data_IF_330995953058
#
_entry.id   IF_330995953058
#
_cell.length_a   1.000
_cell.length_b   1.000
_cell.length_c   1.000
_cell.angle_alpha   90.00
_cell.angle_beta   90.00
_cell.angle_gamma   90.00
#
_symmetry.space_group_name_H-M   'P 1'
#
loop_
_entity.id
_entity.type
_entity.pdbx_description
1 polymer ?
#
# COMPACT_ATOMS: atom_id res chain seq x y z
N UNK A 1 6.99 6.38 -41.34
CA UNK A 1 6.65 5.46 -40.58
C UNK A 1 7.17 5.65 -39.05
N UNK A 2 8.19 6.35 -38.91
CA UNK A 2 9.30 6.67 -37.56
C UNK A 2 8.65 7.54 -36.61
N UNK A 3 7.55 8.54 -36.96
CA UNK A 3 6.76 9.58 -36.36
C UNK A 3 5.93 8.92 -35.38
N UNK A 4 5.45 7.55 -35.39
CA UNK A 4 4.19 7.65 -35.11
C UNK A 4 4.48 6.66 -33.43
N UNK A 5 5.78 6.34 -33.55
CA UNK A 5 6.17 6.06 -32.10
C UNK A 5 6.57 6.80 -30.99
N UNK A 6 7.11 7.96 -31.12
CA UNK A 6 7.44 9.15 -30.05
C UNK A 6 6.15 9.75 -29.55
N UNK A 7 4.69 9.71 -30.75
CA UNK A 7 3.79 10.43 -29.91
C UNK A 7 2.84 9.57 -29.05
N UNK A 8 3.24 8.51 -29.51
CA UNK A 8 2.55 6.97 -28.07
C UNK A 8 3.04 7.34 -26.89
N UNK A 9 4.22 7.53 -26.76
CA UNK A 9 4.98 7.19 -25.76
C UNK A 9 5.06 8.38 -24.93
N UNK A 10 4.84 10.10 -25.60
CA UNK A 10 4.60 10.94 -25.04
C UNK A 10 3.35 11.55 -24.73
N UNK A 11 2.47 10.60 -25.27
CA UNK A 11 1.19 10.54 -24.57
C UNK A 11 0.75 9.61 -23.42
N UNK A 12 1.19 8.50 -23.29
CA UNK A 12 1.29 7.61 -22.20
C UNK A 12 1.72 8.49 -20.75
N UNK A 13 3.44 8.93 -21.04
CA UNK A 13 4.10 9.77 -19.86
C UNK A 13 2.99 10.22 -19.38
N UNK A 14 2.48 11.78 -20.56
CA UNK A 14 1.25 12.82 -19.99
C UNK A 14 0.52 12.21 -19.31
N UNK A 15 -0.32 11.01 -19.58
CA UNK A 15 -1.30 10.57 -19.69
C UNK A 15 -0.77 9.92 -17.64
N UNK A 16 0.27 9.29 -17.33
CA UNK A 16 0.14 8.64 -16.28
C UNK A 16 0.69 10.20 -15.25
N UNK A 17 1.25 10.91 -15.70
CA UNK A 17 0.95 12.13 -14.98
C UNK A 17 0.09 13.09 -14.45
N UNK A 18 -0.99 12.78 -15.39
CA UNK A 18 -2.09 13.38 -15.14
C UNK A 18 -2.88 12.47 -13.93
N UNK A 19 -2.78 11.08 -14.40
CA UNK A 19 -2.79 10.20 -13.39
C UNK A 19 -2.62 10.34 -12.10
N UNK A 20 -1.24 10.52 -11.75
CA UNK A 20 -0.76 10.61 -10.52
C UNK A 20 -1.11 12.11 -9.65
N UNK A 21 -0.90 12.75 -10.70
CA UNK A 21 -1.14 14.29 -10.24
C UNK A 21 -3.53 14.16 -10.00
N UNK A 22 -4.05 13.55 -10.31
CA UNK A 22 -5.40 12.86 -9.88
C UNK A 22 -5.35 12.69 -8.25
N UNK A 23 -4.61 11.95 -8.26
CA UNK A 23 -4.47 10.67 -6.70
C UNK A 23 -3.96 11.60 -6.00
N UNK A 24 -3.79 12.58 -5.96
CA UNK A 24 -2.77 14.13 -5.15
C UNK A 24 -4.11 14.84 -5.25
N UNK A 25 -4.79 15.43 -6.16
CA UNK A 25 -6.04 16.47 -5.99
C UNK A 25 -7.12 15.79 -5.80
N UNK A 26 -7.78 14.24 -5.71
CA UNK A 26 -9.03 13.56 -5.12
C UNK A 26 -8.16 13.26 -3.54
N UNK A 27 -7.44 13.60 -3.52
CA UNK A 27 -6.79 13.03 -1.52
C UNK A 27 -7.12 11.58 -1.47
N UNK A 28 -6.96 10.76 -2.63
CA UNK A 28 -6.62 9.33 -2.67
C UNK A 28 -5.46 9.05 -2.10
N UNK A 29 -4.46 9.38 -2.41
CA UNK A 29 -2.74 8.97 -2.12
C UNK A 29 -2.68 9.66 -0.69
N UNK A 30 -3.69 10.94 -0.23
CA UNK A 30 -3.40 11.01 1.55
C UNK A 30 -4.33 10.05 2.18
N UNK A 31 -5.11 9.72 1.57
CA UNK A 31 -5.89 8.58 2.53
C UNK A 31 -5.27 7.06 2.51
N UNK A 32 -4.56 6.96 1.39
CA UNK A 32 -3.86 5.55 0.73
C UNK A 32 -2.30 5.44 2.26
N UNK A 33 -1.70 6.63 1.81
CA UNK A 33 -0.46 7.41 2.79
C UNK A 33 -0.93 7.09 4.40
N UNK A 34 -2.24 7.53 5.07
CA UNK A 34 -2.66 7.66 6.23
C UNK A 34 -2.90 6.48 6.70
N UNK A 35 -3.70 4.84 5.91
CA UNK A 35 -4.24 4.46 6.54
C UNK A 35 -2.64 3.45 6.45
N UNK A 36 -1.90 3.30 5.26
CA UNK A 36 -0.65 2.07 5.51
C UNK A 36 0.38 2.74 6.56
N UNK A 37 0.29 4.21 7.00
CA UNK A 37 1.71 4.62 7.95
C UNK A 37 0.78 4.64 9.55
N UNK A 38 -0.28 4.63 9.72
CA UNK A 38 -1.29 3.86 10.74
C UNK A 38 -0.60 2.06 10.85
N UNK A 39 -1.06 1.88 10.07
CA UNK A 39 -1.03 0.11 9.93
C UNK A 39 0.98 0.18 10.29
N UNK A 40 1.70 1.13 9.74
CA UNK A 40 3.22 0.78 9.91
C UNK A 40 3.92 0.93 11.55
N UNK A 41 3.04 2.48 12.11
CA UNK A 41 2.93 2.35 13.62
C UNK A 41 2.73 1.40 13.95
N UNK A 42 1.25 1.00 13.77
CA UNK A 42 0.60 -0.21 14.93
C UNK A 42 1.13 -1.46 14.90
N UNK A 43 1.61 -1.61 14.08
CA UNK A 43 1.51 -3.03 14.26
C UNK A 43 3.33 -3.57 14.68
N UNK A 44 4.25 -2.36 15.06
CA UNK A 44 5.25 -2.48 16.32
C UNK A 44 4.47 -2.30 17.23
N UNK A 45 3.35 -1.66 17.97
CA UNK A 45 3.15 -1.14 18.58
C UNK A 45 1.53 -2.41 19.60
N UNK A 46 1.36 -2.81 18.57
CA UNK A 46 0.20 -3.94 19.34
C UNK A 46 1.32 -4.96 19.09
N UNK A 47 2.14 -5.52 18.65
CA UNK A 47 3.32 -6.82 18.78
C UNK A 47 3.86 -6.60 20.27
N UNK A 48 4.31 -5.50 20.56
CA UNK A 48 4.99 -5.08 21.71
C UNK A 48 4.37 -5.14 23.12
N UNK A 49 3.12 -4.64 22.71
CA UNK A 49 1.88 -4.67 24.08
C UNK A 49 0.92 -5.67 23.66
N UNK A 50 0.90 -6.64 23.48
CA UNK A 50 -0.03 -7.83 23.23
C UNK A 50 0.15 -8.35 24.65
N UNK A 51 1.15 -8.91 25.07
CA UNK A 51 1.40 -9.58 26.38
C UNK A 51 0.81 -8.83 27.71
N UNK A 52 1.22 -7.67 27.97
CA UNK A 52 0.85 -6.86 28.60
C UNK A 52 -0.81 -6.56 28.31
N UNK A 53 -1.06 -6.25 27.54
CA UNK A 53 -2.70 -6.42 27.29
C UNK A 53 -3.78 -7.42 27.65
N UNK A 54 -2.99 -8.43 27.42
CA UNK A 54 -3.36 -9.96 27.69
C UNK A 54 -3.39 -10.25 29.24
N UNK A 55 -2.50 -9.76 29.72
CA UNK A 55 -2.15 -9.79 31.22
C UNK A 55 -2.98 -9.03 32.13
N UNK A 56 -3.47 -8.11 31.34
CA UNK A 56 -4.93 -7.18 31.93
C UNK A 56 -6.04 -7.32 31.70
N UNK A 57 -6.13 -8.05 30.79
CA UNK A 57 -7.49 -8.94 30.99
C UNK A 57 -7.82 -10.21 31.24
N UNK A 58 -6.99 -10.91 31.70
CA UNK A 58 -6.77 -12.31 32.39
C UNK A 58 -7.68 -12.06 34.11
N UNK A 59 -8.75 -12.80 34.28
CA UNK A 59 -9.06 -12.93 35.77
C UNK A 59 -7.98 -13.51 36.67
N UNK A 60 -7.58 -13.00 38.23
CA UNK A 60 -6.85 -13.40 39.20
C UNK A 60 -6.88 -14.66 39.38
N UNK A 61 -6.09 -15.56 39.15
CA UNK A 61 -5.85 -16.92 38.68
C UNK A 61 -5.31 -17.51 37.94
N UNK A 62 -5.54 -17.14 36.33
CA UNK A 62 -4.99 -17.67 35.37
C UNK A 62 -3.26 -17.15 34.80
N UNK A 63 -2.47 -17.60 34.94
CA UNK A 63 -0.95 -17.70 34.78
C UNK A 63 -0.68 -18.25 33.58
N UNK A 64 -0.64 -17.96 32.27
CA UNK A 64 -0.60 -17.91 30.90
C UNK A 64 1.28 -17.62 31.15
N UNK A 65 1.89 -17.79 30.90
CA UNK A 65 3.38 -17.54 30.46
C UNK A 65 3.33 -17.68 29.43
N UNK A 66 2.94 -16.39 28.67
CA UNK A 66 3.20 -16.15 27.01
C UNK A 66 4.77 -15.61 26.99
N UNK A 67 5.02 -15.71 25.72
CA UNK A 67 6.49 -15.96 25.58
C UNK A 67 6.69 -14.10 24.67
N UNK A 68 8.14 -13.61 25.43
CA UNK A 68 8.33 -12.38 25.02
C UNK A 68 7.92 -12.08 23.37
N UNK A 69 7.76 -11.09 23.29
CA UNK A 69 7.25 -10.28 21.99
C UNK A 69 8.61 -9.96 20.91
N UNK A 70 8.67 -10.31 20.37
CA UNK A 70 9.71 -10.49 19.27
C UNK A 70 9.50 -9.70 18.12
N UNK A 71 10.74 -9.36 17.39
CA UNK A 71 10.50 -8.19 16.08
C UNK A 71 9.87 -8.95 14.99
N UNK A 72 9.72 -10.38 14.98
CA UNK A 72 9.33 -11.42 13.99
C UNK A 72 7.72 -11.05 14.40
N UNK A 73 7.27 -10.73 15.36
CA UNK A 73 5.47 -10.66 15.80
C UNK A 73 5.11 -9.72 14.72
N UNK A 74 5.79 -8.58 15.03
CA UNK A 74 5.58 -7.13 14.43
C UNK A 74 5.98 -7.19 12.72
N UNK A 75 6.50 -7.87 12.55
CA UNK A 75 6.44 -8.12 10.97
C UNK A 75 5.37 -9.18 10.59
N UNK A 76 5.19 -9.79 10.83
CA UNK A 76 3.82 -11.03 11.25
C UNK A 76 2.76 -10.10 11.16
N UNK A 77 2.82 -9.25 11.88
CA UNK A 77 1.30 -8.81 12.13
C UNK A 77 0.81 -7.59 10.91
N UNK A 78 2.22 -6.76 10.50
CA UNK A 78 2.44 -5.96 9.17
C UNK A 78 2.06 -6.90 7.84
N UNK A 79 2.62 -8.01 7.67
CA UNK A 79 2.22 -8.82 6.37
C UNK A 79 0.36 -9.20 6.45
N UNK A 80 -0.08 -9.64 7.74
CA UNK A 80 -1.31 -9.87 7.75
C UNK A 80 -2.06 -8.94 7.74
N UNK A 81 -1.87 -7.88 8.03
CA UNK A 81 -2.67 -6.66 8.49
C UNK A 81 -2.39 -5.70 6.57
N UNK A 82 -1.88 -5.99 5.91
CA UNK A 82 -1.31 -5.62 4.50
C UNK A 82 -2.08 -6.62 3.60
N UNK A 83 -2.02 -7.51 3.78
CA UNK A 83 -2.21 -8.91 3.23
C UNK A 83 -4.10 -8.87 3.17
N UNK A 84 -4.70 -8.62 4.15
CA UNK A 84 -5.99 -8.77 4.83
C UNK A 84 -6.83 -7.17 4.46
N UNK A 85 -6.34 -6.00 5.24
CA UNK A 85 -6.86 -4.95 5.54
C UNK A 85 -6.05 -4.33 4.17
N UNK A 86 -5.04 -4.02 3.99
CA UNK A 86 -4.29 -3.19 3.51
C UNK A 86 -5.38 -3.60 1.74
N UNK A 87 -5.71 -5.00 1.27
CA UNK A 87 -5.88 -5.24 -0.42
C UNK A 87 -7.45 -4.91 -0.19
N UNK A 88 -8.59 -4.64 0.74
CA UNK A 88 -9.83 -3.92 0.76
C UNK A 88 -9.57 -2.58 0.41
N UNK A 89 -9.12 -2.24 1.54
CA UNK A 89 -8.56 -0.34 0.63
C UNK A 89 -7.99 -0.47 -0.12
N UNK A 90 -6.84 -1.12 -0.95
CA UNK A 90 -6.42 -0.73 -2.49
C UNK A 90 -8.11 -1.40 -2.98
N UNK A 91 -8.79 -2.03 -3.02
CA UNK A 91 -10.18 -2.24 -3.69
C UNK A 91 -10.54 -1.21 -3.83
N UNK A 92 -11.07 -0.61 -2.86
CA UNK A 92 -11.68 0.33 -2.48
C UNK A 92 -11.56 1.53 -3.31
N UNK A 93 -10.64 1.88 -2.96
CA UNK A 93 -9.60 3.10 -3.96
C UNK A 93 -9.87 3.00 -4.87
N UNK A 94 -9.42 1.95 -5.81
CA UNK A 94 -9.24 1.62 -7.17
C UNK A 94 -10.47 1.19 -7.78
N UNK A 95 -11.28 0.74 -7.17
CA UNK A 95 -12.22 0.37 -8.05
C UNK A 95 -12.92 1.62 -8.34
N UNK A 96 -13.21 2.57 -7.76
CA UNK A 96 -13.41 3.75 -8.80
C UNK A 96 -12.75 4.42 -9.63
N UNK A 97 -11.42 3.96 -10.22
CA UNK A 97 -10.69 4.82 -11.05
C UNK A 97 -11.21 5.00 -12.48
N UNK A 98 -12.05 3.99 -12.82
CA UNK A 98 -12.68 3.77 -13.90
C UNK A 98 -13.87 3.71 -14.04
N UNK A 99 -14.52 3.57 -13.19
CA UNK A 99 -16.51 3.94 -12.90
C UNK A 99 -16.72 5.23 -13.11
N UNK A 100 -15.46 5.88 -12.43
CA UNK A 100 -15.76 7.38 -12.16
C UNK A 100 -15.64 8.11 -13.43
N UNK A 101 -14.88 7.84 -14.01
CA UNK A 101 -14.36 8.61 -15.23
C UNK A 101 -15.33 8.10 -16.46
N UNK A 102 -15.84 7.01 -16.54
CA UNK A 102 -17.10 6.29 -17.45
C UNK A 102 -18.15 6.56 -17.13
N UNK A 103 -18.41 6.92 -16.07
CA UNK A 103 -20.27 7.46 -15.42
C UNK A 103 -20.07 9.39 -15.59
N UNK A 104 -18.49 10.21 -15.75
CA UNK A 104 -18.47 11.42 -16.51
C UNK A 104 -18.14 11.87 -17.72
N UNK A 105 -18.45 10.70 -18.17
CA UNK A 105 -18.02 10.63 -20.18
C UNK A 105 -16.11 10.79 -20.54
N UNK A 106 -15.83 11.45 -19.11
CA UNK A 106 -14.28 11.67 -19.62
C UNK A 106 -13.54 11.16 -20.38
N UNK A 107 -13.45 9.58 -20.23
CA UNK A 107 -13.06 8.37 -20.96
C UNK A 107 -13.41 8.79 -22.25
N UNK A 108 -14.73 8.95 -22.62
CA UNK A 108 -15.11 9.52 -23.93
C UNK A 108 -14.75 10.22 -24.59
N UNK A 109 -14.45 11.25 -24.06
CA UNK A 109 -13.88 12.41 -24.86
C UNK A 109 -12.29 12.53 -25.02
N UNK A 110 -11.69 11.26 -23.82
CA UNK A 110 -10.40 10.92 -24.14
C UNK A 110 -10.00 10.04 -25.23
N UNK A 111 -10.93 9.15 -25.26
CA UNK A 111 -10.67 8.71 -26.42
C UNK A 111 -10.97 8.84 -27.88
N UNK A 112 -12.09 9.73 -28.35
CA UNK A 112 -12.55 10.70 -29.44
C UNK A 112 -10.92 12.01 -30.08
N UNK A 113 -10.13 12.16 -29.03
CA UNK A 113 -9.35 13.01 -29.25
C UNK A 113 -7.54 12.38 -30.13
N UNK A 114 -8.36 11.08 -29.84
CA UNK A 114 -7.42 10.31 -30.11
C UNK A 114 -6.28 9.34 -29.32
N UNK A 115 -6.68 9.17 -27.97
CA UNK A 115 -6.06 8.46 -27.00
C UNK A 115 -6.39 6.40 -27.65
N UNK A 116 -5.44 5.89 -27.06
CA UNK A 116 -5.63 4.58 -27.20
C UNK A 116 -6.36 4.47 -26.10
N UNK A 117 -6.92 2.86 -26.42
CA UNK A 117 -7.43 2.23 -24.98
C UNK A 117 -6.59 1.43 -24.37
N UNK A 118 -5.46 1.31 -24.68
CA UNK A 118 -4.53 0.56 -24.37
C UNK A 118 -3.60 1.53 -23.49
N UNK A 119 -3.18 3.26 -24.04
CA UNK A 119 -2.76 4.03 -23.57
C UNK A 119 -3.39 4.14 -22.40
N UNK A 120 -4.91 4.38 -22.09
CA UNK A 120 -5.71 4.75 -20.85
C UNK A 120 -5.02 3.65 -19.54
N UNK A 121 -5.67 2.47 -20.43
CA UNK A 121 -5.39 1.20 -19.29
C UNK A 121 -4.22 1.16 -18.93
N UNK A 122 -3.11 0.95 -19.43
CA UNK A 122 -1.74 1.04 -19.18
C UNK A 122 -1.12 1.83 -18.04
N UNK A 123 -1.73 3.47 -18.55
CA UNK A 123 -1.42 4.90 -17.70
C UNK A 123 -1.95 4.59 -16.32
N UNK A 124 -3.36 3.60 -16.35
CA UNK A 124 -3.78 3.83 -15.08
C UNK A 124 -3.41 3.03 -14.36
N UNK A 125 -2.95 1.45 -14.86
CA UNK A 125 -2.47 0.31 -14.02
C UNK A 125 -1.04 1.11 -13.46
N UNK A 126 -0.11 1.61 -14.52
CA UNK A 126 1.50 2.10 -14.23
C UNK A 126 0.94 3.30 -12.66
N UNK A 127 0.22 3.85 -13.12
CA UNK A 127 0.19 5.20 -11.98
C UNK A 127 -0.52 4.17 -10.73
N UNK A 128 -1.39 3.44 -10.65
CA UNK A 128 -1.98 2.64 -9.48
C UNK A 128 -0.74 1.65 -8.65
N UNK A 129 0.10 1.13 -9.57
CA UNK A 129 1.43 0.23 -8.76
C UNK A 129 2.25 1.52 -8.46
N UNK A 130 2.48 2.85 -9.32
CA UNK A 130 3.70 3.51 -8.20
C UNK A 130 3.22 4.15 -6.92
N UNK A 131 1.62 4.16 -6.85
CA UNK A 131 1.13 4.49 -5.18
C UNK A 131 1.02 3.69 -4.54
N UNK A 132 0.83 2.71 -5.16
CA UNK A 132 1.00 1.13 -3.89
C UNK A 132 2.07 0.84 -4.29
N UNK A 133 3.10 0.86 -4.38
CA UNK A 133 4.55 0.89 -4.31
C UNK A 133 5.16 1.96 -3.16
N UNK A 134 4.61 3.25 -3.61
CA UNK A 134 5.19 4.61 -2.56
C UNK A 134 4.70 4.30 -1.10
N UNK A 135 3.23 3.65 -1.23
CA UNK A 135 2.56 3.52 0.06
C UNK A 135 2.98 2.67 0.83
N UNK A 136 3.03 1.11 0.27
CA UNK A 136 4.13 0.15 0.84
C UNK A 136 5.39 -0.16 1.12
N UNK A 137 5.99 0.82 0.58
CA UNK A 137 7.50 1.07 0.94
C UNK A 137 7.55 1.90 2.15
N UNK A 138 6.71 2.52 1.91
CA UNK A 138 6.61 4.03 3.24
C UNK A 138 6.53 3.49 4.41
N UNK A 139 5.19 2.30 4.87
CA UNK A 139 5.04 1.74 5.75
C UNK A 139 5.88 0.73 6.63
N UNK A 140 6.36 -0.20 5.63
CA UNK A 140 6.98 -0.91 5.98
C UNK A 140 8.98 -0.25 6.97
N UNK A 141 9.52 1.18 5.79
CA UNK A 141 9.84 1.79 6.25
C UNK A 141 9.48 2.29 7.82
N UNK A 142 8.65 2.97 8.34
CA UNK A 142 7.90 3.10 9.62
C UNK A 142 7.94 1.62 10.04
N UNK A 143 7.49 0.60 10.02
CA UNK A 143 7.56 -0.44 10.97
C UNK A 143 8.72 -0.65 11.15
N UNK A 144 9.76 -0.58 10.48
CA UNK A 144 11.33 -1.25 10.52
C UNK A 144 11.81 0.29 12.14
N UNK A 145 11.81 1.33 11.14
CA UNK A 145 11.85 2.01 12.65
C UNK A 145 11.56 1.79 13.87
N UNK A 146 10.22 2.11 13.91
CA UNK A 146 9.57 1.56 15.31
C UNK A 146 9.96 -0.06 15.37
N UNK A 147 10.39 -0.76 15.00
CA UNK A 147 10.94 -2.34 15.44
C UNK A 147 11.82 -2.35 15.65
N UNK A 148 13.07 -0.87 15.33
CA UNK A 148 14.49 -0.71 15.73
C UNK A 148 14.40 -0.18 17.32
N UNK A 149 13.01 0.69 16.94
CA UNK A 149 13.29 1.37 18.82
C UNK A 149 12.52 0.38 19.73
N UNK A 150 12.10 -0.83 19.70
CA UNK A 150 11.64 -1.56 20.34
C UNK A 150 12.61 -2.66 20.90
N UNK A 151 13.11 -3.31 19.77
CA UNK A 151 13.88 -4.31 19.81
C UNK A 151 15.15 -4.15 19.99
N UNK A 152 16.32 -4.47 20.19
CA UNK A 152 17.98 -3.91 19.80
C UNK A 152 18.30 -5.56 18.98
N UNK A 153 18.01 -6.59 18.69
CA UNK A 153 18.13 -7.18 17.59
C UNK A 153 17.05 -7.40 16.54
N UNK A 154 17.70 -7.18 15.44
CA UNK A 154 16.89 -6.36 14.13
C UNK A 154 16.58 -7.34 12.79
N UNK A 155 17.16 -8.50 12.87
CA UNK A 155 17.60 -9.31 12.23
C UNK A 155 16.07 -10.41 11.87
N UNK A 156 15.79 -9.93 11.00
CA UNK A 156 14.51 -10.80 10.27
C UNK A 156 15.21 -11.95 9.12
N UNK A 157 14.86 -12.88 9.18
CA UNK A 157 15.86 -13.77 7.95
C UNK A 157 14.65 -13.91 7.00
N UNK A 158 15.34 -13.38 5.78
CA UNK A 158 14.36 -13.66 4.57
C UNK A 158 13.58 -12.13 4.50
N UNK A 159 13.47 -11.08 5.22
CA UNK A 159 12.72 -10.36 5.25
C UNK A 159 12.39 -9.43 3.93
N UNK A 160 13.33 -9.26 3.17
CA UNK A 160 13.61 -8.19 1.54
C UNK A 160 12.65 -9.51 0.73
N UNK A 161 12.40 -10.73 1.13
CA UNK A 161 12.38 -11.48 0.13
C UNK A 161 10.28 -11.92 0.64
N UNK A 162 9.95 -12.05 1.74
CA UNK A 162 8.61 -11.59 2.42
C UNK A 162 8.66 -10.30 1.97
N UNK A 163 9.04 -9.24 1.93
CA UNK A 163 8.38 -7.74 1.33
C UNK A 163 8.08 -7.64 0.01
N UNK A 164 8.83 -8.53 -0.82
CA UNK A 164 8.60 -8.94 -1.96
C UNK A 164 7.64 -9.80 -2.32
N UNK A 165 7.26 -10.56 -1.98
CA UNK A 165 5.87 -11.24 -2.02
C UNK A 165 4.73 -10.75 -1.93
N UNK A 166 4.56 -9.79 -0.99
CA UNK A 166 3.62 -9.24 -0.39
C UNK A 166 3.51 -7.84 -1.55
N UNK A 167 4.30 -7.67 -1.71
CA UNK A 167 4.38 -6.49 -2.79
C UNK A 167 3.53 -6.74 -4.04
N UNK A 168 4.60 -8.16 -4.13
CA UNK A 168 3.48 -8.51 -6.05
C UNK A 168 2.06 -8.74 -5.56
N UNK A 169 1.45 -9.83 -4.49
CA UNK A 169 0.68 -10.28 -3.93
C UNK A 169 -0.37 -9.11 -4.13
#
# INVERSE_FOLDING_TARGET
>A
KIIYGGNKMRAYLAFTKKELFEFTKTYKLLLLVTVFLIFGFMNPVVAKFTPDLMELLMEEGIKISLPEPTIFDSWSQFFKNTTQMGLIVLVIIFSGLISNELSKGTLINMLTKGLSRKTVVLSKFTSSTLVWTFTYFLSALVTFLYSMLFWEDTQVENLLFSLTLVWVF
#
